data_IF_569289820023
#
_entry.id   IF_569289820023
#
_cell.length_a   1.000
_cell.length_b   1.000
_cell.length_c   1.000
_cell.angle_alpha   90.00
_cell.angle_beta   90.00
_cell.angle_gamma   90.00
#
_symmetry.space_group_name_H-M   'P 1'
#
loop_
_entity.id
_entity.type
_entity.pdbx_description
1 polymer ?
#
# COMPACT_ATOMS: atom_id res chain seq x y z
N UNK A 1 -9.81 14.90 8.13
CA UNK A 1 -10.12 13.78 9.48
C UNK A 1 -11.76 14.68 9.55
N UNK A 2 -11.68 15.46 10.68
CA UNK A 2 -13.25 15.88 10.79
C UNK A 2 -14.13 15.92 9.51
N UNK A 3 -14.16 16.20 8.37
CA UNK A 3 -15.00 16.04 7.53
C UNK A 3 -15.52 14.80 7.22
N UNK A 4 -14.28 13.85 7.64
CA UNK A 4 -14.88 11.90 7.78
C UNK A 4 -15.79 11.37 8.65
N UNK A 5 -15.15 11.57 9.70
CA UNK A 5 -15.77 10.62 11.16
C UNK A 5 -15.88 11.53 12.01
N UNK A 6 -15.67 13.29 11.83
CA UNK A 6 -16.64 13.88 12.88
C UNK A 6 -15.33 14.55 14.00
N UNK A 7 -16.06 15.64 14.40
CA UNK A 7 -15.07 16.36 15.71
C UNK A 7 -13.93 15.51 16.60
N UNK A 8 -14.83 14.54 17.23
CA UNK A 8 -14.59 13.51 18.07
C UNK A 8 -13.53 12.34 17.51
N UNK A 9 -13.21 12.57 16.03
CA UNK A 9 -12.72 11.21 15.21
C UNK A 9 -10.81 10.99 15.91
N UNK A 10 -10.21 11.63 16.99
CA UNK A 10 -9.13 11.43 17.51
C UNK A 10 -9.81 9.65 18.69
N UNK A 11 -10.57 9.64 18.67
CA UNK A 11 -11.56 8.64 19.41
C UNK A 11 -11.02 7.46 19.07
N UNK A 12 -11.03 7.18 17.91
CA UNK A 12 -10.87 6.03 16.98
C UNK A 12 -9.56 5.23 17.20
N UNK A 13 -8.34 6.43 17.60
CA UNK A 13 -6.92 6.38 17.61
C UNK A 13 -6.15 6.26 18.66
N UNK A 14 -5.59 5.21 18.84
CA UNK A 14 -5.07 4.99 19.90
C UNK A 14 -3.56 5.43 19.94
N UNK A 15 -3.21 5.84 19.16
CA UNK A 15 -1.70 6.50 18.70
C UNK A 15 -2.07 7.39 17.24
N UNK A 16 -1.85 8.57 17.47
CA UNK A 16 -1.81 9.30 16.12
C UNK A 16 0.02 9.92 15.59
N UNK A 17 0.04 9.41 14.61
CA UNK A 17 1.65 10.10 14.04
C UNK A 17 0.63 10.83 12.37
N UNK A 18 1.70 12.10 12.73
CA UNK A 18 1.24 13.25 11.54
C UNK A 18 2.78 13.16 10.99
N UNK A 19 3.23 13.54 9.78
CA UNK A 19 3.95 14.03 8.96
C UNK A 19 5.13 12.85 9.19
N UNK A 20 4.83 11.46 9.24
CA UNK A 20 6.01 10.68 9.11
C UNK A 20 6.71 10.72 7.52
N UNK A 21 6.61 11.61 6.81
CA UNK A 21 8.02 11.66 5.74
C UNK A 21 8.04 10.32 5.20
N UNK A 22 6.98 9.57 4.90
CA UNK A 22 7.46 8.59 3.89
C UNK A 22 8.37 8.74 3.05
N UNK A 23 9.64 7.78 2.42
CA UNK A 23 9.37 6.78 2.61
C UNK A 23 10.73 6.56 4.26
N UNK A 24 10.97 8.18 4.70
CA UNK A 24 11.95 7.93 5.69
C UNK A 24 11.71 7.33 7.11
N UNK A 25 10.04 7.28 6.78
CA UNK A 25 9.76 6.84 8.25
C UNK A 25 9.98 5.08 7.80
N UNK A 26 10.10 4.45 6.89
CA UNK A 26 10.45 3.53 7.38
C UNK A 26 11.87 2.65 7.53
N UNK A 27 12.91 3.65 6.46
CA UNK A 27 14.52 3.28 6.82
C UNK A 27 15.36 4.59 7.53
N UNK A 28 14.60 5.56 8.14
CA UNK A 28 15.18 6.45 9.32
C UNK A 28 15.12 6.29 10.09
N UNK A 29 15.94 6.81 11.23
CA UNK A 29 15.78 7.20 12.78
C UNK A 29 15.76 8.03 13.84
N UNK A 30 14.95 8.87 12.97
CA UNK A 30 13.98 9.89 13.34
C UNK A 30 13.33 9.89 14.85
N UNK A 31 13.67 10.60 15.47
CA UNK A 31 12.71 10.65 16.51
C UNK A 31 11.16 11.14 16.71
N UNK A 32 10.41 10.23 17.84
CA UNK A 32 9.06 10.98 17.96
C UNK A 32 8.85 12.84 18.66
N UNK A 33 8.37 13.29 18.10
CA UNK A 33 8.11 14.62 18.65
C UNK A 33 6.59 14.52 19.33
N UNK A 34 6.41 15.60 20.18
CA UNK A 34 4.85 16.06 20.62
C UNK A 34 4.65 16.86 19.71
N UNK A 35 3.06 16.76 19.07
CA UNK A 35 2.44 18.32 18.13
C UNK A 35 1.46 18.47 19.25
N UNK A 36 1.40 19.78 19.54
CA UNK A 36 0.26 20.95 20.10
C UNK A 36 -0.48 20.80 19.22
N UNK A 37 -2.09 20.22 19.04
CA UNK A 37 -2.77 21.25 18.34
C UNK A 37 -3.52 22.24 18.78
N UNK A 38 -3.16 22.88 19.67
CA UNK A 38 -4.24 24.07 20.15
C UNK A 38 -3.15 25.14 19.38
N UNK A 39 -1.47 25.04 19.55
CA UNK A 39 -0.38 26.05 19.47
C UNK A 39 -0.04 25.81 18.01
N UNK A 40 -0.71 25.23 17.45
CA UNK A 40 0.00 24.31 16.31
C UNK A 40 1.66 24.21 16.21
N UNK A 41 2.06 23.66 17.13
CA UNK A 41 3.35 23.46 17.14
C UNK A 41 3.63 21.97 17.18
N UNK A 42 5.13 21.83 17.43
CA UNK A 42 6.14 20.66 17.46
C UNK A 42 6.91 21.25 18.52
N UNK A 43 6.72 20.38 19.57
CA UNK A 43 7.59 20.40 21.09
C UNK A 43 8.97 19.77 20.57
N UNK A 44 10.10 20.56 20.73
CA UNK A 44 11.92 19.75 20.28
C UNK A 44 11.79 18.81 21.69
N UNK A 45 10.79 18.00 22.11
CA UNK A 45 11.00 16.93 23.51
C UNK A 45 10.88 15.30 22.80
N UNK A 46 11.96 15.37 23.08
CA UNK A 46 12.09 13.44 22.71
C UNK A 46 11.18 12.84 22.97
N UNK A 47 10.45 12.11 22.57
CA UNK A 47 8.81 11.27 23.12
C UNK A 47 9.64 9.58 23.75
N UNK A 48 9.81 9.35 25.05
CA UNK A 48 10.15 8.25 25.19
C UNK A 48 8.80 6.83 25.56
N UNK A 49 7.62 7.51 25.83
CA UNK A 49 6.70 6.88 25.52
C UNK A 49 5.50 7.35 24.38
N UNK A 50 4.68 6.15 23.83
CA UNK A 50 3.88 6.49 23.06
C UNK A 50 2.38 6.21 24.58
N UNK A 51 1.57 7.47 24.65
CA UNK A 51 0.51 7.91 25.29
C UNK A 51 -0.50 7.95 24.39
N UNK A 52 -1.55 7.59 25.23
CA UNK A 52 -3.17 7.73 24.09
C UNK A 52 -3.62 9.08 24.70
N UNK A 53 -4.06 9.48 22.73
CA UNK A 53 -4.72 11.02 23.11
C UNK A 53 -3.90 12.06 22.32
N UNK A 54 -2.62 11.58 22.71
CA UNK A 54 -0.82 12.35 22.15
C UNK A 54 -1.25 12.14 20.73
N UNK A 55 -0.52 13.51 20.24
CA UNK A 55 -0.64 13.58 18.49
C UNK A 55 1.57 13.88 18.42
N UNK A 56 1.51 12.79 17.77
CA UNK A 56 2.85 12.93 17.51
C UNK A 56 3.83 12.99 15.90
N UNK A 57 4.87 13.79 15.92
CA UNK A 57 5.37 14.32 14.27
C UNK A 57 6.82 13.63 14.47
N UNK A 58 6.65 12.99 13.13
CA UNK A 58 7.69 12.11 12.72
C UNK A 58 8.33 10.91 13.17
N UNK A 59 9.42 10.76 13.78
CA UNK A 59 9.48 9.07 14.39
C UNK A 59 10.21 8.34 13.08
N UNK A 60 10.04 6.93 13.38
CA UNK A 60 10.31 5.96 12.37
C UNK A 60 9.77 4.69 12.83
N UNK A 61 9.40 3.50 11.65
CA UNK A 61 8.26 2.38 12.26
C UNK A 61 8.86 1.61 13.13
N UNK A 62 10.08 1.66 13.05
CA UNK A 62 11.08 0.59 14.55
C UNK A 62 10.57 1.18 15.54
N UNK A 63 10.75 2.24 16.35
CA UNK A 63 10.41 2.70 16.95
C UNK A 63 8.74 2.63 17.63
N UNK A 64 8.11 2.72 16.61
CA UNK A 64 6.44 3.20 17.05
C UNK A 64 6.26 1.44 17.13
N UNK A 65 6.57 0.65 16.40
CA UNK A 65 6.29 -1.22 16.69
C UNK A 65 6.75 -1.13 17.96
N UNK A 66 8.21 -0.99 18.23
CA UNK A 66 8.34 -0.93 19.89
C UNK A 66 7.71 -0.52 20.52
N UNK A 67 7.46 0.66 20.91
CA UNK A 67 6.45 1.62 21.35
C UNK A 67 5.31 1.31 21.80
N UNK A 68 4.72 1.00 20.25
CA UNK A 68 3.00 0.91 20.91
C UNK A 68 2.79 -1.31 21.30
N UNK A 69 4.01 -1.96 21.06
CA UNK A 69 4.41 -3.36 21.36
C UNK A 69 3.54 -3.94 20.52
N UNK A 70 3.41 -3.33 19.06
CA UNK A 70 3.23 -4.31 17.72
C UNK A 70 4.25 -5.15 17.35
N UNK A 71 3.38 -6.78 16.78
CA UNK A 71 4.44 -7.97 17.24
C UNK A 71 3.91 -8.80 15.85
N UNK A 72 5.02 -8.47 15.15
CA UNK A 72 4.80 -9.33 13.78
C UNK A 72 3.67 -9.64 12.75
N UNK A 73 3.48 -10.77 12.77
CA UNK A 73 1.98 -10.76 11.64
C UNK A 73 1.01 -10.51 12.56
N UNK A 74 0.84 -9.76 13.39
CA UNK A 74 -0.62 -9.42 14.12
C UNK A 74 -0.73 -8.04 13.67
N UNK A 75 -0.28 -7.27 12.46
CA UNK A 75 -0.31 -6.20 12.26
C UNK A 75 -0.77 -6.08 10.86
N UNK A 76 -2.25 -5.31 10.57
CA UNK A 76 -2.36 -5.12 9.43
C UNK A 76 -2.18 -3.63 9.03
N UNK A 77 -0.90 -3.18 7.89
CA UNK A 77 -0.89 -1.86 7.70
C UNK A 77 -1.32 -1.76 6.40
N UNK A 78 -2.60 -0.14 6.09
CA UNK A 78 -3.44 0.27 5.14
C UNK A 78 -2.67 1.10 4.44
N UNK A 79 -2.33 1.14 3.00
CA UNK A 79 -1.82 1.90 2.54
C UNK A 79 -2.25 2.03 1.08
N UNK A 80 -2.02 3.28 0.17
CA UNK A 80 -2.76 3.55 -1.15
C UNK A 80 -1.36 3.32 -2.04
N UNK A 81 -0.30 3.61 -1.64
CA UNK A 81 1.02 3.82 -2.39
C UNK A 81 1.62 2.21 -2.06
N UNK A 82 1.77 1.54 -3.81
CA UNK A 82 2.13 0.20 -3.59
C UNK A 82 3.29 0.04 -3.07
N UNK A 83 4.18 0.79 -3.60
CA UNK A 83 6.29 0.75 -3.57
C UNK A 83 6.14 1.03 -2.24
N UNK A 84 5.72 2.16 -1.81
CA UNK A 84 6.03 3.01 -0.25
C UNK A 84 5.53 2.60 1.11
N UNK A 85 4.30 1.93 0.87
CA UNK A 85 3.56 1.77 1.62
C UNK A 85 3.35 0.42 1.96
N UNK A 86 3.73 -0.88 1.02
CA UNK A 86 2.96 -2.24 1.07
C UNK A 86 4.72 -3.00 1.43
N UNK A 87 5.80 -2.83 0.64
CA UNK A 87 7.12 -3.47 0.99
C UNK A 87 7.81 -2.87 1.76
N UNK A 88 7.71 -1.95 2.66
CA UNK A 88 8.60 -1.69 3.80
C UNK A 88 7.74 -2.62 4.61
N UNK A 89 6.80 -2.39 5.27
CA UNK A 89 6.24 -3.11 6.37
C UNK A 89 6.24 -4.61 6.78
N UNK A 90 6.09 -4.90 5.49
CA UNK A 90 6.38 -6.81 5.22
C UNK A 90 7.79 -7.31 5.27
N UNK A 91 8.66 -6.39 4.55
CA UNK A 91 9.94 -6.75 4.68
C UNK A 91 10.96 -6.42 5.86
N UNK A 92 10.61 -5.36 6.65
CA UNK A 92 11.27 -5.30 7.78
C UNK A 92 10.64 -5.39 9.24
N UNK A 93 9.03 -5.48 9.10
CA UNK A 93 8.62 -5.96 10.44
C UNK A 93 7.61 -7.15 10.74
N UNK A 94 7.42 -7.82 9.18
CA UNK A 94 6.88 -9.10 8.79
C UNK A 94 5.07 -8.69 8.87
N UNK A 95 4.72 -7.24 8.87
CA UNK A 95 3.58 -7.04 8.71
C UNK A 95 2.90 -7.31 7.97
N UNK A 96 1.50 -7.69 8.00
CA UNK A 96 0.49 -8.05 6.80
C UNK A 96 0.34 -6.71 6.31
N UNK A 97 0.11 -6.29 5.03
CA UNK A 97 -0.52 -5.04 4.44
C UNK A 97 -1.92 -5.34 3.28
N UNK A 98 -2.15 -4.22 3.37
CA UNK A 98 -3.76 -3.81 2.43
C UNK A 98 -3.24 -2.48 1.69
N UNK A 99 -3.48 -3.26 0.66
CA UNK A 99 -3.69 -2.07 -0.68
C UNK A 99 -5.35 -1.43 -0.84
N UNK A 100 -4.89 -0.35 -0.59
CA UNK A 100 -6.41 0.68 -0.84
C UNK A 100 -6.06 1.22 -2.76
N UNK A 101 -6.76 0.37 -3.22
CA UNK A 101 -6.70 1.24 -4.75
C UNK A 101 -8.52 1.05 -4.92
N UNK A 102 -8.71 2.39 -5.01
CA UNK A 102 -10.15 2.84 -5.70
C UNK A 102 -10.28 2.29 -6.46
N UNK A 103 -9.32 2.51 -8.01
CA UNK A 103 -9.95 2.11 -9.24
C UNK A 103 -9.92 0.92 -9.50
N UNK A 104 -10.14 -0.41 -8.87
CA UNK A 104 -9.99 -1.50 -8.80
C UNK A 104 -11.72 -1.71 -9.02
N UNK A 105 -12.04 -0.68 -8.56
CA UNK A 105 -13.68 -1.27 -8.04
C UNK A 105 -14.46 -1.12 -9.34
N UNK A 106 -13.73 0.12 -10.43
CA UNK A 106 -13.99 0.19 -11.81
C UNK A 106 -13.65 -0.68 -12.55
N UNK A 107 -12.35 -1.29 -12.31
CA UNK A 107 -11.73 -2.09 -13.45
C UNK A 107 -12.62 -3.31 -13.47
N UNK A 108 -12.34 -4.01 -12.23
CA UNK A 108 -13.65 -4.86 -11.80
C UNK A 108 -14.78 -5.28 -12.71
N UNK A 109 -15.05 -4.07 -12.64
CA UNK A 109 -16.81 -3.56 -13.13
C UNK A 109 -17.04 -3.86 -14.70
N UNK A 110 -15.26 -2.96 -15.79
CA UNK A 110 -15.25 -3.27 -16.65
C UNK A 110 -14.87 -4.97 -17.08
N UNK A 111 -14.10 -5.32 -16.16
CA UNK A 111 -13.76 -6.63 -16.89
C UNK A 111 -15.35 -7.58 -16.22
N UNK A 112 -16.11 -7.68 -15.79
CA UNK A 112 -17.00 -8.45 -16.06
C UNK A 112 -18.28 -8.07 -16.71
N UNK A 113 -17.97 -7.23 -17.57
CA UNK A 113 -18.90 -6.84 -18.76
C UNK A 113 -18.66 -7.63 -19.85
N UNK A 114 -20.03 -8.03 -20.19
CA UNK A 114 -19.98 -9.39 -21.15
C UNK A 114 -19.04 -9.19 -22.65
N UNK A 115 -18.84 -8.03 -23.28
CA UNK A 115 -18.26 -7.25 -24.53
C UNK A 115 -17.24 -7.41 -23.99
N UNK A 116 -16.22 -6.82 -22.55
CA UNK A 116 -14.89 -6.87 -22.32
C UNK A 116 -14.30 -8.44 -22.48
N UNK A 117 -15.32 -9.10 -22.15
CA UNK A 117 -14.76 -10.94 -22.03
C UNK A 117 -15.08 -11.12 -23.19
N UNK A 118 -15.92 -11.18 -23.99
CA UNK A 118 -16.02 -11.30 -25.53
C UNK A 118 -14.19 -10.77 -26.58
N UNK A 119 -14.29 -9.93 -25.94
CA UNK A 119 -12.99 -9.18 -26.76
C UNK A 119 -12.09 -9.72 -25.88
N UNK A 120 -11.90 -10.21 -24.83
CA UNK A 120 -10.72 -10.38 -24.23
C UNK A 120 -10.25 -12.59 -24.82
N UNK A 121 -11.08 -13.40 -24.70
CA UNK A 121 -11.70 -14.41 -25.27
C UNK A 121 -10.86 -14.31 -26.71
N UNK A 122 -11.57 -13.65 -27.62
CA UNK A 122 -10.94 -13.33 -29.31
C UNK A 122 -9.35 -13.12 -29.22
N UNK A 123 -9.02 -12.50 -28.21
CA UNK A 123 -7.86 -11.63 -28.83
C UNK A 123 -6.64 -13.08 -27.92
N UNK A 124 -7.04 -13.56 -27.05
CA UNK A 124 -6.52 -15.04 -26.43
C UNK A 124 -6.57 -16.10 -27.54
N UNK A 125 -7.62 -16.50 -27.71
CA UNK A 125 -7.45 -17.17 -29.02
C UNK A 125 -6.56 -16.80 -30.37
N UNK A 126 -6.68 -15.83 -30.52
CA UNK A 126 -5.69 -15.01 -31.81
C UNK A 126 -4.42 -15.19 -31.36
N UNK A 127 -3.57 -15.19 -30.08
CA UNK A 127 -2.75 -15.24 -29.46
C UNK A 127 -1.99 -17.22 -29.50
N UNK A 128 -3.14 -17.65 -29.43
CA UNK A 128 -2.73 -19.07 -29.10
C UNK A 128 -2.32 -19.67 -30.67
N UNK A 129 -3.13 -19.37 -31.16
CA UNK A 129 -3.35 -19.51 -33.14
C UNK A 129 -2.24 -18.90 -33.67
N UNK A 130 -1.42 -18.28 -33.42
CA UNK A 130 -0.02 -17.19 -33.53
C UNK A 130 0.85 -18.05 -33.07
N UNK A 131 0.75 -18.67 -31.77
CA UNK A 131 1.75 -19.14 -31.54
C UNK A 131 2.35 -20.50 -31.87
N UNK A 132 1.05 -21.19 -31.94
CA UNK A 132 0.98 -22.91 -32.81
C UNK A 132 1.33 -22.45 -34.12
N UNK A 133 0.93 -21.00 -35.18
CA UNK A 133 1.91 -20.65 -36.28
C UNK A 133 3.05 -20.44 -36.21
N UNK A 134 3.67 -20.22 -34.77
CA UNK A 134 5.17 -20.61 -34.92
C UNK A 134 6.17 -21.57 -34.43
N UNK A 135 5.84 -22.49 -33.40
CA UNK A 135 5.63 -23.23 -33.22
C UNK A 135 5.72 -24.69 -34.56
N UNK A 136 5.01 -24.64 -35.91
CA UNK A 136 5.29 -25.69 -37.16
C UNK A 136 5.38 -24.10 -38.34
N UNK A 137 6.67 -23.62 -38.39
CA UNK A 137 6.39 -23.48 -39.85
C UNK A 137 6.45 -24.11 -41.08
N UNK A 138 5.90 -23.36 -42.04
CA UNK A 138 5.88 -24.44 -43.30
C UNK A 138 6.86 -24.88 -43.53
N UNK A 139 6.92 -26.49 -43.75
CA UNK A 139 7.88 -26.81 -44.67
C UNK A 139 7.18 -26.77 -45.70
N UNK A 140 7.99 -25.05 -46.52
CA UNK A 140 7.65 -25.23 -47.54
C UNK A 140 7.98 -26.30 -48.31
N UNK A 141 7.30 -26.81 -48.94
CA UNK A 141 7.05 -27.99 -50.42
C UNK A 141 7.95 -27.27 -51.50
N UNK A 142 9.21 -27.14 -51.31
CA UNK A 142 10.03 -26.93 -52.60
C UNK A 142 9.99 -28.05 -53.78
N UNK A 143 8.87 -28.31 -54.72
CA UNK A 143 8.25 -29.01 -55.50
C UNK A 143 9.41 -28.56 -56.72
N UNK A 144 9.73 -30.06 -56.70
CA UNK A 144 10.54 -30.22 -58.49
C UNK A 144 10.60 -29.32 -58.97
N UNK A 145 11.34 -28.72 -59.11
CA UNK A 145 12.33 -28.68 -61.24
C UNK A 145 13.68 -28.67 -61.12
#
# INVERSE_FOLDING_TARGET
MTYMLGPDWRKYFKYIVVSAKKPAFFHGREPFRLYDPELDMVRFVKVDRLEEGQIYCGGNIDDLSHRAGFKGKGVLYFGDHIYTDLADPILRLGWRTAAIVPELAREIRIQNDDVYRLVSDLKRDKTDVQSQRKTFPEKASSGWK
#
